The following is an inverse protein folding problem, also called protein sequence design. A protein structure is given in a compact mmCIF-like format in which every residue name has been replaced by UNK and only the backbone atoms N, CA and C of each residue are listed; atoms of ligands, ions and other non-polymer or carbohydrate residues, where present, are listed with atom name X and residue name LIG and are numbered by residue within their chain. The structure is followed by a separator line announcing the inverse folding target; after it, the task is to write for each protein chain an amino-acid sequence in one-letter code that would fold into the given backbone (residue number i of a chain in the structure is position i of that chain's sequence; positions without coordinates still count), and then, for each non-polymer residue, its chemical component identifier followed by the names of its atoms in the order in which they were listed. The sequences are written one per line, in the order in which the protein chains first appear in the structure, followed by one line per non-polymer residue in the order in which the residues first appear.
data_IF_389165936002
#
_entry.id   IF_389165936002
#
_cell.length_a   1.000
_cell.length_b   1.000
_cell.length_c   1.000
_cell.angle_alpha   90.00
_cell.angle_beta   90.00
_cell.angle_gamma   90.00
#
_symmetry.space_group_name_H-M   'P 1'
#
loop_
_entity.id
_entity.type
_entity.pdbx_description
1 polymer ?
#
# COMPACT_ATOMS: atom_id res chain seq x y z
N UNK A 1 5.61 -6.98 -17.77
CA UNK A 1 4.34 -6.06 -17.49
C UNK A 1 4.72 -5.53 -16.64
N UNK A 2 4.87 -4.25 -16.27
CA UNK A 2 5.64 -3.25 -15.53
C UNK A 2 4.44 -3.46 -13.86
N UNK A 3 5.17 -3.82 -12.97
CA UNK A 3 4.56 -4.02 -11.55
C UNK A 3 3.22 -2.85 -11.69
N UNK A 4 2.18 -3.13 -11.26
CA UNK A 4 1.00 -2.25 -10.61
C UNK A 4 1.80 -1.57 -9.43
N UNK A 5 1.42 -0.11 -9.02
CA UNK A 5 1.99 0.38 -8.55
C UNK A 5 0.36 0.47 -7.24
N UNK A 6 0.48 0.27 -5.78
CA UNK A 6 -0.69 -0.02 -5.01
C UNK A 6 -0.32 0.75 -3.48
N UNK A 7 -1.12 2.29 -3.56
CA UNK A 7 -1.11 2.66 -2.03
C UNK A 7 -2.07 2.46 -1.14
N UNK A 8 -1.36 1.42 0.11
CA UNK A 8 -2.62 0.80 0.93
C UNK A 8 -2.20 1.97 2.06
N UNK A 9 -3.87 2.72 2.48
CA UNK A 9 -4.18 2.91 4.08
C UNK A 9 -5.04 2.06 4.72
N UNK A 10 -4.05 1.60 5.82
CA UNK A 10 -4.65 0.88 6.69
C UNK A 10 -3.87 0.77 8.15
N UNK A 11 -4.68 1.41 8.87
CA UNK A 11 -4.03 1.46 10.65
C UNK A 11 -4.30 0.54 11.33
N UNK A 12 -4.81 -0.65 11.21
CA UNK A 12 -4.66 -1.51 11.93
C UNK A 12 -3.76 -2.43 11.07
N UNK A 13 -2.03 -2.74 12.16
CA UNK A 13 -1.00 -3.53 11.55
C UNK A 13 -1.28 -4.76 10.93
N UNK A 14 -1.86 -5.86 12.24
CA UNK A 14 -2.41 -7.53 11.64
C UNK A 14 -3.08 -7.34 10.58
N UNK A 15 -3.98 -6.56 9.82
CA UNK A 15 -4.84 -5.99 8.95
C UNK A 15 -4.22 -6.15 7.42
N UNK A 16 -3.04 -4.76 7.98
CA UNK A 16 -2.21 -4.15 6.72
C UNK A 16 -1.18 -5.60 6.27
N UNK A 17 -0.79 -6.33 7.22
CA UNK A 17 0.38 -7.16 7.02
C UNK A 17 -0.38 -8.34 6.31
N UNK A 18 -1.57 -8.77 6.19
CA UNK A 18 -2.04 -9.95 5.90
C UNK A 18 -2.18 -8.80 4.30
N UNK A 19 -2.78 -7.87 4.14
CA UNK A 19 -2.93 -7.20 2.51
C UNK A 19 -1.67 -7.64 1.82
N UNK A 20 -0.48 -6.42 2.82
CA UNK A 20 0.62 -6.73 1.65
C UNK A 20 0.90 -8.07 1.52
N UNK A 21 0.91 -9.14 2.36
CA UNK A 21 1.20 -10.35 1.64
C UNK A 21 0.56 -10.80 0.38
N UNK A 22 -0.61 -10.66 0.42
CA UNK A 22 -1.50 -11.31 -0.67
C UNK A 22 -1.32 -10.28 -1.60
N UNK A 23 -1.30 -8.98 -2.08
CA UNK A 23 -0.81 -7.81 -2.76
C UNK A 23 0.31 -8.14 -3.49
N UNK A 24 1.63 -8.45 -2.48
CA UNK A 24 2.66 -8.66 -3.29
C UNK A 24 2.84 -10.08 -3.76
N UNK A 25 1.96 -10.96 -3.56
CA UNK A 25 2.19 -12.40 -4.27
C UNK A 25 1.44 -12.31 -5.57
N UNK A 26 0.41 -11.11 -5.76
CA UNK A 26 -0.01 -10.77 -7.02
C UNK A 26 1.00 -9.90 -7.91
N UNK A 27 2.10 -9.72 -6.96
CA UNK A 27 2.88 -8.65 -8.38
C UNK A 27 2.44 -7.49 -8.29
N UNK A 28 1.91 -6.88 -7.22
CA UNK A 28 2.01 -5.78 -6.59
C UNK A 28 3.12 -4.44 -6.18
N UNK A 29 3.39 -3.58 -6.66
CA UNK A 29 4.18 -3.21 -5.86
C UNK A 29 3.35 -2.13 -4.12
N UNK A 30 3.46 -2.77 -3.55
CA UNK A 30 2.87 -2.05 -2.25
C UNK A 30 3.86 -1.01 -1.64
N UNK A 31 2.90 0.38 -1.73
CA UNK A 31 3.42 0.93 -0.85
C UNK A 31 2.64 1.37 0.65
N UNK A 32 3.19 1.24 2.12
CA UNK A 32 1.53 1.02 2.83
C UNK A 32 2.06 2.46 3.68
N UNK A 33 1.17 2.96 4.28
CA UNK A 33 0.94 3.78 5.50
C UNK A 33 -0.19 3.76 6.25
N UNK A 34 -0.18 3.87 7.55
CA UNK A 34 -1.28 4.18 8.26
C UNK A 34 -2.14 5.42 8.99
N UNK A 35 -1.37 6.36 8.02
CA UNK A 35 -1.91 7.77 8.23
C UNK A 35 -2.13 8.06 6.88
N UNK A 36 -3.92 8.71 6.85
CA UNK A 36 -4.32 9.39 6.09
C UNK A 36 -3.86 10.69 5.15
N UNK A 37 -3.55 11.91 6.27
CA UNK A 37 -2.79 12.86 5.72
C UNK A 37 -0.85 12.62 4.72
N UNK A 38 -0.28 11.45 5.61
CA UNK A 38 0.58 10.93 4.39
C UNK A 38 0.16 10.36 3.17
N UNK A 39 -1.05 9.66 3.31
CA UNK A 39 -1.74 9.00 2.24
C UNK A 39 -1.97 9.61 0.95
N UNK A 40 -2.57 10.90 1.62
CA UNK A 40 -2.77 12.15 0.89
C UNK A 40 -1.20 12.73 -0.41
N UNK A 41 -0.60 12.52 0.33
CA UNK A 41 0.73 13.31 0.50
C UNK A 41 1.97 12.30 -0.78
N UNK A 42 1.66 11.26 -0.62
CA UNK A 42 2.05 9.79 -0.87
C UNK A 42 1.41 9.69 -2.20
N UNK A 43 0.12 9.95 -2.67
CA UNK A 43 -1.00 9.69 -3.44
C UNK A 43 -0.46 10.82 -4.56
N UNK A 44 -0.20 11.93 -4.67
CA UNK A 44 0.15 13.20 -5.08
C UNK A 44 1.56 13.21 -5.76
N UNK A 45 2.60 12.28 -5.00
CA UNK A 45 3.63 12.29 -5.44
C UNK A 45 3.71 10.67 -6.14
N UNK A 46 3.68 11.37 -7.85
CA UNK A 46 4.04 10.20 -9.12
C UNK A 46 5.26 9.37 -8.65
#
# INVERSE_FOLDING_TARGET
MARARLLLVEDDASLAELLQFNFRREDFEVVHTPDGEEALLLAKER
#
